data_IF_792886609927
#
_entry.id   IF_792886609927
#
_cell.length_a   1.000
_cell.length_b   1.000
_cell.length_c   1.000
_cell.angle_alpha   90.00
_cell.angle_beta   90.00
_cell.angle_gamma   90.00
#
_symmetry.space_group_name_H-M   'P 1'
#
loop_
_entity.id
_entity.type
_entity.pdbx_description
1 polymer ?
#
# COMPACT_ATOMS: atom_id res chain seq x y z
N UNK A 1 10.09 -19.34 -3.54
CA UNK A 1 9.29 -18.74 -2.31
C UNK A 1 9.68 -17.94 -1.42
N UNK A 2 10.89 -17.58 -0.47
CA UNK A 2 11.80 -17.20 0.26
C UNK A 2 12.07 -15.65 -0.01
N UNK A 3 11.56 -15.34 -1.51
CA UNK A 3 11.60 -13.64 -1.53
C UNK A 3 10.37 -13.06 -1.86
N UNK A 4 9.18 -14.21 -1.74
CA UNK A 4 8.04 -13.14 -1.82
C UNK A 4 7.46 -12.57 -0.13
N UNK A 5 7.85 -13.68 0.86
CA UNK A 5 7.69 -13.49 1.97
C UNK A 5 8.45 -12.02 2.60
N UNK A 6 9.26 -11.54 2.15
CA UNK A 6 10.41 -10.37 2.71
C UNK A 6 9.86 -9.22 1.21
N UNK A 7 9.17 -9.00 0.38
CA UNK A 7 7.95 -8.76 -0.42
C UNK A 7 6.97 -8.30 0.62
N UNK A 8 6.07 -8.90 0.98
CA UNK A 8 4.94 -8.76 1.32
C UNK A 8 4.93 -8.30 2.74
N UNK A 9 6.40 -8.72 3.65
CA UNK A 9 6.51 -8.00 5.00
C UNK A 9 6.63 -6.46 4.71
N UNK A 10 7.97 -6.14 3.32
CA UNK A 10 8.17 -4.58 3.15
C UNK A 10 6.75 -3.88 2.74
N UNK A 11 5.54 -4.98 1.97
CA UNK A 11 4.46 -4.52 1.73
C UNK A 11 4.02 -3.89 2.52
N UNK A 12 3.75 -4.41 3.83
CA UNK A 12 3.12 -4.04 5.06
C UNK A 12 3.20 -3.30 5.72
N UNK A 13 5.03 -2.76 6.10
CA UNK A 13 5.23 -1.94 5.98
C UNK A 13 5.03 -0.29 5.72
N UNK A 14 5.05 -0.68 4.37
CA UNK A 14 4.79 0.58 3.25
C UNK A 14 3.35 1.25 3.37
N UNK A 15 2.40 -0.46 3.54
CA UNK A 15 0.93 0.14 3.61
C UNK A 15 0.27 1.15 5.08
N UNK A 16 1.71 0.62 6.54
CA UNK A 16 1.66 1.03 7.69
C UNK A 16 2.42 2.57 7.44
N UNK A 17 2.90 2.64 6.43
CA UNK A 17 3.51 4.26 6.79
C UNK A 17 2.59 5.01 5.73
N UNK A 18 1.78 4.68 4.88
CA UNK A 18 1.08 5.78 3.81
C UNK A 18 -0.24 5.52 5.40
N UNK A 19 -1.06 4.52 5.84
CA UNK A 19 -1.51 4.45 6.96
C UNK A 19 -1.44 5.88 8.08
N UNK A 20 -0.15 5.62 8.45
CA UNK A 20 0.37 6.72 9.15
C UNK A 20 0.67 7.88 9.13
N UNK A 21 0.45 8.12 7.31
CA UNK A 21 0.54 9.72 6.76
C UNK A 21 -1.24 9.95 6.47
N UNK A 22 -2.10 9.20 6.41
CA UNK A 22 -2.94 9.49 5.87
C UNK A 22 -3.80 9.84 7.05
N UNK A 23 -3.29 9.13 8.28
CA UNK A 23 -3.79 9.45 9.98
C UNK A 23 -3.17 10.38 10.53
N UNK A 24 -1.99 10.70 10.12
CA UNK A 24 -0.79 11.67 11.00
C UNK A 24 -1.93 12.07 12.29
N UNK A 25 -2.79 12.98 12.31
CA UNK A 25 -3.10 13.69 13.64
C UNK A 25 -4.35 12.89 14.50
N UNK A 26 -4.65 11.80 14.09
CA UNK A 26 -5.75 10.13 14.64
C UNK A 26 -5.03 9.12 14.61
N UNK A 27 -4.70 8.38 14.30
CA UNK A 27 -4.60 6.79 13.79
C UNK A 27 -3.15 6.91 13.83
N UNK A 28 -2.75 7.59 13.36
CA UNK A 28 -1.81 7.71 12.19
C UNK A 28 -0.36 7.87 13.48
N UNK A 29 -0.10 8.33 14.46
CA UNK A 29 0.58 8.85 15.59
C UNK A 29 1.14 7.41 16.50
N UNK A 30 -0.36 6.71 16.53
CA UNK A 30 0.31 5.12 16.65
C UNK A 30 0.58 3.98 15.79
N UNK A 31 0.27 4.15 14.83
CA UNK A 31 0.91 3.18 13.83
C UNK A 31 2.54 3.67 13.55
N UNK A 32 2.37 4.93 13.25
CA UNK A 32 4.26 5.22 13.25
C UNK A 32 4.92 4.76 13.60
N UNK A 33 5.00 4.22 15.08
CA UNK A 33 6.10 3.75 15.79
C UNK A 33 6.00 2.26 15.75
N UNK A 34 5.01 1.50 15.50
CA UNK A 34 5.09 -0.04 14.73
C UNK A 34 5.60 -0.09 13.42
N UNK A 35 5.52 0.61 12.70
CA UNK A 35 6.31 0.95 11.46
C UNK A 35 7.81 1.26 11.05
N UNK A 36 8.08 2.35 11.73
CA UNK A 36 9.27 2.30 12.34
C UNK A 36 10.07 1.07 12.89
N UNK A 37 9.83 0.57 14.18
CA UNK A 37 9.76 -0.85 14.73
C UNK A 37 10.04 -2.06 13.77
N UNK A 38 8.92 -2.01 12.55
CA UNK A 38 8.79 -3.05 11.65
C UNK A 38 10.05 -2.55 10.85
N UNK A 39 10.25 -1.66 10.33
CA UNK A 39 11.22 -1.14 9.64
C UNK A 39 12.76 -1.24 9.62
N UNK A 40 13.11 -0.94 11.01
CA UNK A 40 14.36 -1.84 12.01
C UNK A 40 14.37 -2.81 11.89
N UNK A 41 13.65 -3.60 12.55
CA UNK A 41 13.39 -5.45 12.54
C UNK A 41 14.03 -5.86 11.06
N UNK A 42 13.16 -5.19 9.77
CA UNK A 42 13.81 -5.80 8.34
C UNK A 42 14.90 -5.20 7.93
N UNK A 43 15.18 -4.42 8.59
CA UNK A 43 16.69 -3.13 7.68
C UNK A 43 17.33 -4.39 8.53
N UNK A 44 17.81 -4.70 9.90
CA UNK A 44 18.31 -5.89 10.24
C UNK A 44 19.21 -6.69 9.75
N UNK A 45 17.98 -8.00 8.70
CA UNK A 45 18.19 -9.10 8.21
C UNK A 45 18.17 -8.71 6.96
N UNK A 46 19.86 -8.59 6.45
CA UNK A 46 20.09 -8.27 4.86
C UNK A 46 19.30 -9.27 3.68
N UNK A 47 19.03 -10.33 4.34
CA UNK A 47 18.38 -11.05 3.22
C UNK A 47 17.16 -10.61 3.07
N UNK A 48 15.93 -9.71 3.99
CA UNK A 48 15.21 -9.08 3.64
C UNK A 48 15.32 -7.99 2.43
N UNK A 49 16.35 -7.65 2.36
CA UNK A 49 16.26 -6.30 1.10
C UNK A 49 15.79 -6.81 -0.48
N UNK A 50 16.23 -8.29 -0.54
CA UNK A 50 15.65 -8.64 -1.58
C UNK A 50 13.63 -8.04 -2.01
N UNK A 51 13.64 -7.83 -0.79
CA UNK A 51 11.54 -7.85 -0.71
C UNK A 51 11.23 -5.84 -0.33
N UNK A 52 12.42 -5.07 -0.26
CA UNK A 52 12.31 -3.82 -0.57
C UNK A 52 11.56 -3.31 -1.51
N UNK A 53 11.19 -3.82 -2.59
CA UNK A 53 10.41 -3.10 -3.71
C UNK A 53 9.15 -3.00 -3.45
N UNK A 54 8.36 -3.81 -1.73
CA UNK A 54 7.06 -3.85 -1.60
C UNK A 54 7.06 -2.53 -0.74
N UNK A 55 7.87 -2.16 -0.20
CA UNK A 55 7.68 -0.93 0.44
C UNK A 55 7.08 -0.03 -0.48
N UNK A 56 7.26 0.16 -1.52
CA UNK A 56 6.32 0.73 -2.52
C UNK A 56 4.79 0.28 -3.45
N UNK A 57 4.96 -1.00 -3.09
CA UNK A 57 3.47 -2.05 -3.33
C UNK A 57 2.45 -1.89 -2.11
N UNK A 58 3.09 -0.97 -0.78
CA UNK A 58 2.29 -0.79 0.78
C UNK A 58 1.18 -0.01 0.41
N UNK A 59 1.53 1.50 0.06
CA UNK A 59 0.81 2.82 -0.97
C UNK A 59 0.07 2.20 -1.41
N UNK A 60 0.75 1.69 -2.99
CA UNK A 60 -0.54 1.32 -3.43
C UNK A 60 -1.44 0.34 -3.11
N UNK A 61 -1.47 -0.36 -1.96
CA UNK A 61 -2.54 -1.14 -1.23
C UNK A 61 -3.69 -0.04 -0.89
N UNK A 62 -3.38 1.07 -0.39
CA UNK A 62 -4.23 1.72 0.69
C UNK A 62 -4.93 2.98 -0.78
N UNK A 63 -4.06 3.47 -1.47
CA UNK A 63 -4.70 4.22 -2.65
C UNK A 63 -5.94 3.06 -3.52
N UNK A 64 -5.73 2.12 -3.76
CA UNK A 64 -6.80 1.02 -4.26
C UNK A 64 -7.87 0.94 -3.22
N UNK A 65 -7.65 0.88 -2.29
CA UNK A 65 -8.83 0.70 -0.90
C UNK A 65 -9.80 2.20 -1.00
N UNK A 66 -8.86 3.08 -1.19
CA UNK A 66 -9.48 4.38 -1.06
C UNK A 66 -9.97 4.92 -2.80
N UNK A 67 -9.57 4.03 -3.68
CA UNK A 67 -10.32 4.09 -4.97
C UNK A 67 -11.65 3.18 -5.04
N UNK A 68 -11.05 2.06 -4.18
CA UNK A 68 -12.51 1.28 -4.09
C UNK A 68 -13.91 1.78 -3.36
N UNK A 69 -13.25 2.73 -2.29
CA UNK A 69 -14.47 3.04 -1.30
C UNK A 69 -15.14 4.46 -2.02
N UNK A 70 -14.46 5.11 -3.08
CA UNK A 70 -14.78 5.98 -3.91
C UNK A 70 -15.28 5.96 -5.14
N UNK A 71 -15.70 4.36 -5.25
CA UNK A 71 -15.76 3.83 -6.64
C UNK A 71 -17.26 4.50 -7.65
N UNK A 72 -18.27 5.49 -6.47
CA UNK A 72 -19.46 5.91 -6.78
C UNK A 72 -19.52 7.46 -6.83
N UNK A 73 -18.27 8.05 -6.81
CA UNK A 73 -17.94 9.34 -6.52
C UNK A 73 -17.96 9.58 -8.34
N UNK A 74 -17.37 11.28 -8.66
CA UNK A 74 -17.56 12.07 -7.37
C UNK A 74 -18.82 13.01 -6.91
N UNK A 75 -19.22 13.01 -5.51
CA UNK A 75 -20.44 14.03 -4.97
C UNK A 75 -20.91 13.23 -4.25
N UNK A 76 -22.76 13.27 -3.98
CA UNK A 76 -23.18 12.77 -2.38
C UNK A 76 -23.39 11.53 -3.42
N UNK A 77 -23.45 10.61 -3.03
CA UNK A 77 -24.02 9.09 -3.20
C UNK A 77 -25.16 8.69 -2.32
N UNK A 78 -25.81 8.68 -2.45
CA UNK A 78 -26.91 7.97 -1.29
C UNK A 78 -27.64 6.36 -1.75
N UNK A 79 -27.16 5.83 -0.82
CA UNK A 79 -27.94 4.36 -0.60
C UNK A 79 -29.31 3.97 0.55
N UNK A 80 -30.03 3.33 0.06
CA UNK A 80 -31.30 3.88 0.32
C UNK A 80 -31.52 1.90 0.41
N UNK A 81 -31.79 1.61 2.15
CA UNK A 81 -32.11 0.21 2.27
C UNK A 81 -33.89 0.36 2.73
N UNK A 82 -34.53 -0.38 3.18
CA UNK A 82 -35.90 -0.42 3.15
C UNK A 82 -36.57 0.46 4.28
N UNK A 83 -35.73 0.85 5.65
CA UNK A 83 -35.59 1.76 6.99
C UNK A 83 -35.25 2.97 6.50
N UNK A 84 -34.09 3.24 5.76
CA UNK A 84 -33.37 4.55 5.87
C UNK A 84 -32.67 4.51 4.53
N UNK A 85 -32.17 6.00 4.08
CA UNK A 85 -31.49 6.26 3.61
C UNK A 85 -30.34 7.46 3.78
N UNK A 86 -29.30 6.65 3.67
CA UNK A 86 -28.34 7.10 4.24
C UNK A 86 -27.11 7.94 2.88
N UNK A 87 -26.66 9.01 2.61
CA UNK A 87 -25.76 9.64 1.71
C UNK A 87 -24.35 10.32 2.38
N UNK A 88 -23.24 10.01 1.67
CA UNK A 88 -22.05 9.66 1.61
C UNK A 88 -21.37 10.78 0.58
N UNK A 89 -20.66 11.79 1.19
CA UNK A 89 -19.72 12.28 0.12
C UNK A 89 -18.55 11.53 -0.52
N UNK A 90 -18.42 11.35 -1.53
CA UNK A 90 -17.28 10.82 -2.26
C UNK A 90 -16.59 11.51 -2.64
N UNK A 91 -15.00 11.52 -3.14
CA UNK A 91 -14.08 11.67 -3.78
C UNK A 91 -14.03 11.41 -5.36
N UNK A 92 -13.26 11.67 -6.36
CA UNK A 92 -12.89 11.73 -7.68
C UNK A 92 -12.18 9.86 -7.30
N UNK A 93 -12.64 8.76 -7.92
CA UNK A 93 -11.82 7.55 -7.37
C UNK A 93 -10.57 7.42 -8.36
N UNK A 94 -10.44 8.31 -9.48
CA UNK A 94 -9.73 8.33 -10.96
C UNK A 94 -8.17 8.74 -9.89
N UNK A 95 -7.95 9.95 -9.44
CA UNK A 95 -6.32 10.04 -8.97
C UNK A 95 -6.09 8.73 -7.71
N UNK A 96 -6.31 8.21 -7.04
CA UNK A 96 -6.39 6.99 -6.23
C UNK A 96 -5.68 5.79 -7.09
N UNK A 97 -6.81 5.66 -8.10
CA UNK A 97 -6.83 4.42 -8.90
C UNK A 97 -5.94 4.45 -9.71
N UNK A 98 -5.28 5.86 -10.60
CA UNK A 98 -3.90 5.57 -11.42
C UNK A 98 -2.88 5.54 -11.06
N UNK A 99 -2.92 6.46 -9.84
CA UNK A 99 -1.23 6.36 -8.83
C UNK A 99 -1.67 4.74 -8.23
N UNK A 100 -2.29 4.41 -7.52
CA UNK A 100 -2.22 3.04 -7.09
C UNK A 100 -1.74 1.98 -7.79
N UNK A 101 -2.61 2.15 -9.12
CA UNK A 101 -1.65 1.25 -10.63
C UNK A 101 -0.34 1.59 -10.90
N UNK A 102 -0.02 2.69 -11.16
CA UNK A 102 1.41 2.84 -11.24
C UNK A 102 2.18 2.74 -9.96
N UNK A 103 2.03 2.76 -8.39
CA UNK A 103 2.51 2.05 -8.07
C UNK A 103 3.03 0.45 -7.70
N UNK A 104 1.68 -0.07 -7.80
CA UNK A 104 1.67 -1.54 -7.73
C UNK A 104 2.10 -2.36 -8.86
N UNK A 105 1.91 -1.49 -10.05
CA UNK A 105 2.74 -2.01 -11.15
C UNK A 105 4.18 -1.87 -11.53
N UNK A 106 4.72 -1.13 -10.81
CA UNK A 106 6.44 -0.91 -10.78
C UNK A 106 7.01 -1.36 -9.95
N UNK A 107 6.03 -1.35 -8.55
CA UNK A 107 6.85 -2.21 -7.44
C UNK A 107 7.24 -3.66 -7.71
N UNK A 108 5.85 -4.24 -8.50
CA UNK A 108 6.67 -5.79 -9.19
C UNK A 108 7.05 -5.43 -10.17
N UNK A 109 7.27 -5.14 -10.69
CA UNK A 109 8.32 -4.74 -12.05
C UNK A 109 9.75 -4.46 -11.51
N UNK A 110 10.09 -3.86 -10.42
CA UNK A 110 11.30 -3.96 -10.02
C UNK A 110 11.31 -5.03 -8.87
N UNK A 111 10.46 -5.61 -8.38
CA UNK A 111 10.65 -6.93 -7.98
C UNK A 111 11.41 -8.18 -8.79
N UNK A 112 10.62 -8.38 -9.96
CA UNK A 112 10.88 -9.26 -11.18
C UNK A 112 12.12 -8.83 -11.73
N UNK A 113 12.72 -7.74 -11.85
CA UNK A 113 14.13 -6.99 -12.13
C UNK A 113 14.81 -7.62 -11.35
N UNK A 114 15.35 -7.28 -9.90
CA UNK A 114 15.68 -8.11 -8.83
C UNK A 114 16.18 -9.34 -8.47
N UNK A 115 14.77 -10.01 -9.09
CA UNK A 115 15.34 -11.43 -8.88
C UNK A 115 15.39 -12.21 -10.61
N UNK A 116 15.71 -11.28 -11.64
CA UNK A 116 16.22 -11.88 -12.68
C UNK A 116 17.83 -11.29 -12.76
N UNK A 117 18.40 -10.97 -11.98
CA UNK A 117 20.02 -11.07 -11.83
C UNK A 117 20.49 -12.06 -12.42
N UNK A 118 21.01 -11.93 -13.56
CA UNK A 118 21.69 -13.54 -13.65
C UNK A 118 22.56 -14.00 -12.77
N UNK A 119 22.82 -14.97 -12.84
CA UNK A 119 24.24 -15.93 -12.28
C UNK A 119 25.39 -15.76 -13.40
N UNK A 120 25.45 -15.23 -14.27
CA UNK A 120 26.68 -15.28 -15.39
C UNK A 120 27.64 -14.68 -14.86
N UNK A 121 28.43 -14.30 -13.98
CA UNK A 121 29.67 -13.87 -13.44
C UNK A 121 30.27 -14.53 -12.37
N UNK A 122 30.29 -16.13 -12.84
CA UNK A 122 31.26 -16.81 -11.40
C UNK A 122 32.35 -17.43 -12.57
#
# INVERSE_FOLDING_TARGET
MRGISWFVAWCLVGTAYALAAAGALTIGIFVLPVAIAATVALALVRRSWIGLPGLIAGPAVLLGYLAYLNRGGPGDVCVSDAVSRSCTEQYSPWPFAVIGSALAIGSLALFALVGRKPRDAR
#
